data_IF_656427745972
#
_entry.id   IF_656427745972
#
_cell.length_a   1.000
_cell.length_b   1.000
_cell.length_c   1.000
_cell.angle_alpha   90.00
_cell.angle_beta   90.00
_cell.angle_gamma   90.00
#
_symmetry.space_group_name_H-M   'P 1'
#
loop_
_entity.id
_entity.type
_entity.pdbx_description
1 polymer ?
#
# COMPACT_ATOMS: atom_id res chain seq x y z
N UNK A 1 -13.99 21.12 24.42
CA UNK A 1 -15.23 20.15 24.01
C UNK A 1 -14.81 19.10 23.16
N UNK A 2 -14.42 19.43 21.93
CA UNK A 2 -13.90 18.59 21.41
C UNK A 2 -13.47 17.06 21.20
N UNK A 3 -12.49 16.98 22.29
CA UNK A 3 -12.00 15.98 22.74
C UNK A 3 -13.81 14.68 23.05
N UNK A 4 -14.39 15.56 23.78
CA UNK A 4 -15.38 14.99 24.54
C UNK A 4 -16.53 14.51 23.29
N UNK A 5 -16.69 15.25 22.12
CA UNK A 5 -17.39 14.57 21.21
C UNK A 5 -16.88 13.45 20.29
N UNK A 6 -15.69 13.45 20.24
CA UNK A 6 -14.66 12.33 19.42
C UNK A 6 -14.83 11.34 20.22
N UNK A 7 -14.91 11.27 21.74
CA UNK A 7 -14.97 9.92 22.50
C UNK A 7 -15.98 9.89 22.55
N UNK A 8 -17.44 10.65 22.15
CA UNK A 8 -18.75 10.65 22.39
C UNK A 8 -19.22 9.49 21.05
N UNK A 9 -18.94 9.86 20.19
CA UNK A 9 -18.89 9.14 18.84
C UNK A 9 -18.45 7.74 18.63
N UNK A 10 -17.45 7.72 19.55
CA UNK A 10 -16.82 6.32 19.30
C UNK A 10 -17.56 5.83 20.37
N UNK A 11 -17.74 6.36 21.29
CA UNK A 11 -18.67 5.18 22.50
C UNK A 11 -20.26 4.84 22.22
N UNK A 12 -20.69 5.64 21.44
CA UNK A 12 -22.20 5.84 20.80
C UNK A 12 -22.50 4.87 19.69
N UNK A 13 -21.42 5.10 18.89
CA UNK A 13 -21.72 4.47 17.44
C UNK A 13 -20.99 3.17 17.06
N UNK A 14 -19.82 2.71 17.85
CA UNK A 14 -19.35 1.51 17.92
C UNK A 14 -19.71 0.68 19.20
N UNK A 15 -21.00 0.93 20.21
CA UNK A 15 -21.23 0.58 21.31
C UNK A 15 -22.17 -0.70 20.90
N UNK A 16 -22.72 -0.65 19.79
CA UNK A 16 -23.16 -1.56 19.40
C UNK A 16 -22.63 -2.23 18.32
N UNK A 17 -21.69 -2.21 17.78
CA UNK A 17 -20.77 -2.92 16.39
C UNK A 17 -20.03 -3.92 17.57
N UNK A 18 -19.35 -3.85 18.06
CA UNK A 18 -18.65 -4.83 18.92
C UNK A 18 -19.13 -5.45 19.96
N UNK A 19 -19.41 -6.74 20.19
CA UNK A 19 -19.98 -7.33 21.13
C UNK A 19 -18.83 -7.97 21.94
N UNK A 20 -19.56 -8.98 23.16
CA UNK A 20 -18.06 -9.60 23.76
C UNK A 20 -17.71 -10.86 23.06
N UNK A 21 -16.09 -10.76 23.04
CA UNK A 21 -15.73 -11.65 22.05
C UNK A 21 -15.35 -11.52 20.80
N UNK A 22 -15.57 -10.62 20.17
CA UNK A 22 -15.13 -9.78 19.11
C UNK A 22 -14.32 -8.96 18.70
N UNK A 23 -13.70 -8.60 19.98
CA UNK A 23 -12.12 -7.34 19.91
C UNK A 23 -11.49 -8.59 20.86
N UNK A 24 -10.55 -8.25 21.03
CA UNK A 24 -9.25 -8.66 22.16
C UNK A 24 -8.06 -8.99 21.33
N UNK A 25 -7.07 -8.72 22.44
CA UNK A 25 -5.50 -9.22 22.21
C UNK A 25 -4.77 -9.18 23.42
N UNK A 26 -3.81 -9.98 23.40
CA UNK A 26 -2.89 -10.73 24.39
C UNK A 26 -2.19 -9.34 24.38
N UNK A 27 -1.58 -8.37 23.78
CA UNK A 27 -0.76 -7.04 24.16
C UNK A 27 -1.75 -5.96 24.20
N UNK A 28 -2.74 -6.03 23.61
CA UNK A 28 -3.53 -5.18 23.64
C UNK A 28 -3.69 -4.22 24.59
N UNK A 29 -3.29 -2.77 24.25
CA UNK A 29 -3.74 -1.65 25.64
C UNK A 29 -2.47 -1.39 26.73
N UNK A 30 -1.04 -2.48 25.80
CA UNK A 30 0.28 -2.29 27.40
C UNK A 30 0.63 -0.63 26.90
N UNK A 31 1.20 -0.18 27.87
CA UNK A 31 2.23 0.96 27.67
C UNK A 31 2.85 1.40 26.62
N UNK A 32 3.66 0.78 25.90
CA UNK A 32 4.62 0.39 24.86
C UNK A 32 4.08 0.83 23.64
N UNK A 33 3.28 0.02 23.71
CA UNK A 33 1.57 -0.26 22.62
C UNK A 33 1.04 1.12 22.22
N UNK A 34 0.72 1.71 23.22
CA UNK A 34 0.07 2.91 23.34
C UNK A 34 1.06 4.64 23.43
N UNK A 35 2.17 4.09 23.95
CA UNK A 35 3.43 5.05 23.60
C UNK A 35 3.55 5.24 22.00
N UNK A 36 3.76 3.84 21.37
CA UNK A 36 3.78 4.00 20.26
C UNK A 36 3.26 4.41 19.19
N UNK A 37 1.74 3.96 19.33
CA UNK A 37 0.80 4.69 18.68
C UNK A 37 0.41 6.47 18.75
N UNK A 38 0.64 6.76 20.17
CA UNK A 38 0.40 8.26 20.29
C UNK A 38 1.39 9.25 19.50
N UNK A 39 3.16 8.61 19.54
CA UNK A 39 4.04 8.77 19.12
C UNK A 39 3.42 8.97 16.76
N UNK A 40 2.89 7.61 16.60
CA UNK A 40 2.46 7.81 15.33
C UNK A 40 1.56 8.60 14.83
N UNK A 41 0.62 9.17 15.43
CA UNK A 41 -0.51 10.09 15.63
C UNK A 41 0.24 11.22 15.40
N UNK A 42 0.86 11.57 16.43
CA UNK A 42 1.33 13.00 16.24
C UNK A 42 2.23 12.98 14.84
N UNK A 43 3.19 12.09 14.43
CA UNK A 43 4.27 11.93 13.48
C UNK A 43 3.68 12.79 12.29
N UNK A 44 1.98 11.43 12.27
CA UNK A 44 1.00 12.17 11.05
C UNK A 44 0.35 13.39 10.84
N UNK A 45 0.60 14.11 12.04
CA UNK A 45 0.04 15.72 12.79
C UNK A 45 1.23 16.13 12.02
N UNK A 46 2.48 16.46 12.22
CA UNK A 46 3.23 17.03 11.92
C UNK A 46 4.40 16.98 10.68
N UNK A 47 4.42 16.00 10.39
CA UNK A 47 4.51 15.50 9.30
C UNK A 47 3.46 16.46 7.82
N UNK A 48 2.79 16.21 7.98
CA UNK A 48 1.09 16.25 6.70
C UNK A 48 1.41 15.15 6.07
N UNK A 49 1.54 13.83 6.54
CA UNK A 49 1.80 12.55 5.85
C UNK A 49 0.27 12.08 5.02
N UNK A 50 -1.03 12.39 5.61
CA UNK A 50 -2.33 12.58 4.61
C UNK A 50 -2.01 13.05 3.53
N UNK A 51 -1.74 14.32 3.36
CA UNK A 51 -1.74 15.16 2.09
C UNK A 51 -0.62 14.45 1.42
N UNK A 52 0.60 14.32 2.23
CA UNK A 52 2.12 13.85 1.30
C UNK A 52 1.61 12.73 0.56
N UNK A 53 0.59 11.56 1.43
CA UNK A 53 -0.04 10.59 0.14
C UNK A 53 -0.76 10.49 -0.74
N UNK A 54 -1.61 11.32 -0.57
CA UNK A 54 -2.70 11.92 -1.31
C UNK A 54 -1.68 12.64 -2.78
N UNK A 55 -0.58 13.38 -2.79
CA UNK A 55 0.26 13.62 -3.57
C UNK A 55 1.07 12.45 -4.52
N UNK A 56 1.96 12.12 -3.49
CA UNK A 56 2.71 10.40 -4.32
C UNK A 56 1.92 9.56 -4.59
N UNK A 57 0.53 9.15 -4.15
CA UNK A 57 -0.17 8.38 -4.55
C UNK A 57 -0.84 8.38 -6.28
N UNK A 58 -1.10 9.72 -6.63
CA UNK A 58 -1.59 10.09 -7.75
C UNK A 58 -0.42 9.89 -8.37
N UNK A 59 0.62 10.62 -8.22
CA UNK A 59 1.81 10.01 -9.25
C UNK A 59 2.44 8.85 -9.23
N UNK A 60 2.24 7.46 -8.30
CA UNK A 60 2.09 6.78 -8.15
C UNK A 60 1.36 5.85 -9.28
N UNK A 61 0.25 6.58 -9.21
CA UNK A 61 -1.06 6.18 -10.12
C UNK A 61 -0.90 6.11 -11.38
N UNK A 62 -0.34 7.32 -11.73
CA UNK A 62 0.23 7.81 -13.19
C UNK A 62 1.35 7.00 -13.55
N UNK A 63 2.46 6.52 -12.98
CA UNK A 63 3.49 5.68 -13.50
C UNK A 63 2.58 4.25 -13.88
N UNK A 64 1.71 3.50 -12.84
CA UNK A 64 1.66 2.46 -12.83
C UNK A 64 0.60 2.31 -14.15
N UNK A 65 -0.24 3.17 -14.76
CA UNK A 65 -1.10 3.20 -15.63
C UNK A 65 -0.60 3.25 -16.94
N UNK A 66 0.37 4.53 -16.68
CA UNK A 66 1.58 4.12 -18.07
C UNK A 66 1.62 2.65 -18.14
N UNK A 67 2.47 2.42 -17.42
CA UNK A 67 2.68 0.62 -17.35
C UNK A 67 1.58 -0.19 -17.80
N UNK A 68 0.62 -0.17 -17.22
CA UNK A 68 -0.49 -0.70 -18.09
C UNK A 68 -0.94 -0.57 -19.61
N UNK A 69 -0.80 0.33 -19.35
CA UNK A 69 -1.33 0.98 -21.23
C UNK A 69 0.17 0.74 -22.08
N UNK A 70 0.95 -0.15 -21.62
CA UNK A 70 2.63 -0.47 -21.80
C UNK A 70 2.57 -2.16 -22.31
N UNK A 71 2.40 -2.48 -21.54
CA UNK A 71 2.00 -4.40 -21.36
C UNK A 71 0.84 -4.86 -21.57
N UNK A 72 -0.13 -5.43 -22.58
CA UNK A 72 -1.26 -5.82 -22.93
C UNK A 72 -1.68 -7.01 -21.97
N UNK A 73 -0.29 -7.38 -21.04
CA UNK A 73 -0.81 -8.62 -20.31
C UNK A 73 -0.80 -8.10 -18.69
N UNK A 74 -1.04 -6.83 -18.45
CA UNK A 74 -1.63 -5.80 -17.55
C UNK A 74 -3.25 -5.72 -18.05
N UNK A 75 -4.19 -6.09 -17.31
CA UNK A 75 -5.60 -5.61 -17.26
C UNK A 75 -6.03 -5.03 -16.64
N UNK A 76 -5.56 -4.60 -15.74
CA UNK A 76 -6.34 -4.18 -14.73
C UNK A 76 -5.40 -3.33 -13.90
N UNK A 77 -5.79 -1.97 -13.18
CA UNK A 77 -5.14 -1.25 -12.46
C UNK A 77 -6.15 -0.90 -11.13
N UNK A 78 -5.78 -1.40 -9.74
CA UNK A 78 -6.69 -1.27 -8.86
C UNK A 78 -6.16 -0.69 -7.46
N UNK A 79 -6.70 0.10 -6.36
CA UNK A 79 -6.04 0.47 -5.30
C UNK A 79 -6.53 1.61 -4.46
N UNK A 80 -6.26 2.07 -3.80
CA UNK A 80 -6.13 3.48 -3.30
C UNK A 80 -5.01 3.93 -2.51
N UNK A 81 -4.83 5.48 -2.57
CA UNK A 81 -3.53 5.98 -2.30
C UNK A 81 -2.61 5.00 -2.38
N UNK A 82 -1.77 4.60 -1.67
CA UNK A 82 -0.36 3.80 -1.72
C UNK A 82 -0.51 2.94 -1.70
N UNK A 83 -1.77 1.77 -1.60
CA UNK A 83 -1.66 0.36 -1.76
C UNK A 83 -3.02 0.37 -3.06
N UNK A 84 -1.43 0.35 -4.25
CA UNK A 84 -2.12 -0.43 -5.49
C UNK A 84 -1.98 -2.06 -5.53
N UNK A 85 -3.15 -2.30 -6.78
CA UNK A 85 -2.64 -3.04 -7.82
C UNK A 85 -2.45 -3.58 -9.13
N UNK A 86 -1.47 -4.38 -9.49
CA UNK A 86 -1.49 -4.15 -11.10
C UNK A 86 -2.39 -5.93 -11.12
N UNK A 87 -3.04 -6.23 -12.11
CA UNK A 87 -3.80 -7.13 -12.42
C UNK A 87 -3.15 -7.65 -13.85
N UNK A 88 -2.52 -9.14 -13.67
CA UNK A 88 -2.07 -9.95 -14.55
C UNK A 88 -3.12 -10.42 -15.91
N UNK A 89 -3.04 -10.98 -16.70
CA UNK A 89 -3.87 -11.67 -17.51
C UNK A 89 -3.02 -13.83 -16.95
N UNK A 90 -1.75 -13.45 -16.27
CA UNK A 90 -0.82 -14.64 -15.87
C UNK A 90 -0.27 -14.28 -14.87
N UNK A 91 0.40 -15.79 -14.49
CA UNK A 91 1.14 -15.45 -12.96
C UNK A 91 1.95 -14.59 -12.82
N UNK A 92 2.16 -14.02 -11.67
CA UNK A 92 3.24 -12.97 -11.50
C UNK A 92 4.68 -12.90 -11.14
N UNK A 93 4.52 -14.40 -10.49
CA UNK A 93 5.68 -15.24 -9.62
C UNK A 93 6.99 -14.55 -10.44
N UNK A 94 6.93 -15.06 -11.87
CA UNK A 94 8.81 -14.85 -12.60
C UNK A 94 8.90 -13.24 -12.18
N UNK A 95 7.73 -12.22 -12.47
CA UNK A 95 8.36 -10.92 -12.39
C UNK A 95 8.68 -10.93 -10.92
N UNK A 96 7.87 -10.78 -10.10
CA UNK A 96 8.20 -10.38 -8.49
C UNK A 96 9.76 -11.07 -8.21
N UNK A 97 9.87 -12.67 -8.63
CA UNK A 97 11.53 -13.13 -8.34
C UNK A 97 12.66 -12.14 -9.63
N UNK A 98 12.26 -11.62 -10.51
CA UNK A 98 13.06 -10.81 -10.98
C UNK A 98 13.37 -9.60 -10.53
N UNK A 99 12.57 -8.90 -9.93
CA UNK A 99 12.30 -8.22 -9.08
C UNK A 99 13.14 -7.92 -7.91
N UNK A 100 12.73 -8.99 -6.84
CA UNK A 100 13.74 -9.43 -6.03
C UNK A 100 15.41 -9.49 -6.30
N UNK A 101 15.99 -10.17 -7.45
CA UNK A 101 16.98 -10.00 -7.70
C UNK A 101 17.82 -8.47 -8.05
N UNK A 102 16.75 -7.91 -8.46
CA UNK A 102 16.63 -6.78 -9.16
C UNK A 102 16.90 -5.57 -7.30
N UNK A 103 16.71 -5.81 -6.17
CA UNK A 103 16.79 -5.17 -5.13
C UNK A 103 15.20 -4.26 -4.85
N UNK A 104 14.07 -5.14 -5.80
CA UNK A 104 12.86 -4.42 -5.56
C UNK A 104 12.03 -5.36 -4.78
N UNK A 105 11.79 -5.18 -3.58
CA UNK A 105 10.92 -6.42 -2.98
C UNK A 105 9.12 -5.64 -3.48
N UNK A 106 8.65 -7.14 -3.93
CA UNK A 106 7.05 -6.59 -4.47
C UNK A 106 6.49 -8.21 -3.89
N UNK A 107 5.24 -7.79 -3.34
CA UNK A 107 3.78 -9.22 -3.04
C UNK A 107 3.24 -9.50 -3.91
N UNK A 108 2.56 -10.58 -4.04
CA UNK A 108 1.44 -11.15 -4.58
C UNK A 108 0.51 -10.88 -3.85
N UNK A 109 -0.96 -10.70 -4.44
CA UNK A 109 -2.16 -10.75 -4.20
C UNK A 109 -2.87 -11.95 -5.01
N UNK A 110 -3.20 -13.10 -4.46
CA UNK A 110 -3.40 -14.51 -5.23
C UNK A 110 -1.96 -14.73 -6.51
N UNK A 111 -2.42 -15.42 -7.28
CA UNK A 111 -1.65 -15.73 -8.37
C UNK A 111 -1.56 -14.63 -9.52
N UNK A 112 -2.65 -13.72 -9.83
CA UNK A 112 -2.14 -12.74 -10.85
C UNK A 112 -2.35 -11.58 -10.57
N UNK A 113 -1.62 -10.82 -9.72
CA UNK A 113 -1.94 -9.61 -8.77
C UNK A 113 -0.92 -9.28 -8.12
N UNK A 114 0.27 -8.40 -8.65
CA UNK A 114 1.38 -7.67 -8.19
C UNK A 114 0.86 -6.60 -6.91
N UNK A 115 0.65 -6.27 -5.85
CA UNK A 115 0.53 -5.33 -4.62
C UNK A 115 1.59 -4.78 -4.05
N UNK A 116 1.52 -3.51 -4.15
CA UNK A 116 2.56 -1.97 -4.01
C UNK A 116 1.89 -1.74 -2.66
N UNK A 117 2.50 -1.61 -1.51
CA UNK A 117 2.36 -1.19 0.13
C UNK A 117 3.58 -0.76 0.06
N UNK A 118 4.22 0.57 -0.30
CA UNK A 118 5.17 1.67 0.48
C UNK A 118 5.14 2.17 1.39
N UNK A 119 6.27 2.15 2.22
CA UNK A 119 5.98 3.20 3.63
C UNK A 119 5.53 4.71 2.89
N UNK A 120 5.03 4.98 4.04
CA UNK A 120 3.97 6.17 3.85
C UNK A 120 4.88 7.02 3.69
N UNK A 121 5.83 7.60 3.57
CA UNK A 121 7.21 8.40 3.68
C UNK A 121 7.59 8.50 1.95
N UNK A 122 7.63 7.61 1.36
CA UNK A 122 7.95 7.36 0.00
C UNK A 122 8.04 8.88 -0.25
N UNK A 123 9.26 9.01 -1.96
CA UNK A 123 9.25 10.42 -2.64
C UNK A 123 9.19 9.97 -3.84
N UNK A 124 8.90 10.72 -4.65
CA UNK A 124 8.93 10.43 -6.32
C UNK A 124 9.85 9.59 -6.91
N UNK A 125 11.30 9.96 -6.23
CA UNK A 125 12.17 9.48 -6.82
C UNK A 125 12.44 8.04 -6.49
N UNK A 126 11.76 7.97 -5.59
CA UNK A 126 11.14 6.11 -4.93
C UNK A 126 10.27 5.53 -5.65
N UNK A 127 9.32 5.83 -6.44
CA UNK A 127 8.48 5.68 -7.40
C UNK A 127 9.35 5.79 -8.77
N UNK A 128 10.24 6.36 -9.23
CA UNK A 128 10.70 6.55 -10.48
C UNK A 128 11.44 5.45 -10.11
N UNK A 129 12.24 5.05 -9.30
CA UNK A 129 13.66 4.05 -9.42
C UNK A 129 12.50 3.02 -9.09
N UNK A 130 11.33 2.78 -8.40
CA UNK A 130 10.80 1.18 -8.09
C UNK A 130 10.12 0.87 -9.71
N UNK A 131 9.68 1.97 -10.74
CA UNK A 131 9.42 2.06 -11.87
C UNK A 131 10.28 1.65 -13.00
N UNK A 132 10.99 2.16 -13.17
CA UNK A 132 12.21 1.52 -13.83
C UNK A 132 12.68 0.20 -13.71
N UNK A 133 13.04 -0.31 -12.19
CA UNK A 133 13.16 -1.81 -12.10
C UNK A 133 12.18 -2.69 -12.68
N UNK A 134 11.29 -2.03 -11.70
CA UNK A 134 9.74 -3.05 -12.54
C UNK A 134 9.59 -3.05 -14.24
N UNK A 135 9.27 -2.05 -14.85
CA UNK A 135 9.79 -2.00 -16.26
C UNK A 135 10.78 -2.90 -17.32
N UNK A 136 11.74 -2.90 -16.04
CA UNK A 136 13.00 -3.68 -16.91
C UNK A 136 12.52 -5.09 -16.56
N UNK A 137 11.79 -5.47 -15.65
CA UNK A 137 11.33 -7.14 -15.32
C UNK A 137 10.06 -7.34 -16.11
N UNK A 138 9.40 -6.29 -16.51
CA UNK A 138 8.29 -6.67 -17.49
C UNK A 138 8.87 -6.96 -18.79
N UNK A 139 9.76 -6.21 -18.98
CA UNK A 139 10.46 -6.65 -20.62
C UNK A 139 11.15 -7.95 -20.83
N UNK A 140 11.26 -8.52 -19.72
CA UNK A 140 12.22 -9.81 -19.81
C UNK A 140 11.14 -10.69 -19.65
N UNK A 141 10.06 -11.16 -18.88
CA UNK A 141 8.92 -11.38 -19.07
C UNK A 141 7.88 -11.72 -19.95
N UNK A 142 7.41 -10.40 -20.76
CA UNK A 142 7.02 -10.30 -22.27
C UNK A 142 8.27 -11.16 -23.03
N UNK A 143 9.61 -11.11 -23.07
CA UNK A 143 10.52 -11.68 -24.05
C UNK A 143 10.38 -13.45 -23.36
N UNK A 144 10.09 -13.91 -22.30
CA UNK A 144 10.06 -15.19 -22.24
C UNK A 144 8.82 -15.85 -22.39
N UNK A 145 7.57 -14.78 -22.93
CA UNK A 145 6.34 -15.71 -23.42
C UNK A 145 5.95 -14.91 -24.29
N UNK A 146 6.46 -14.16 -25.22
CA UNK A 146 6.60 -13.98 -26.86
C UNK A 146 6.67 -15.50 -27.30
#
# INVERSE_FOLDING_TARGET
>A
HVRSRRQRQMCIRDRHSLTAGDHGTTYGGNPLACAAVAKVLELFEENNILEHVQEVSAYLEEKLDSLAAKYDFITDRRGMGLMQGLVFDRPVAPVINAALEKGLILINAGTNIIRFVPPLVITDADVDEMIEILDSCLKMFQEQNA
#
